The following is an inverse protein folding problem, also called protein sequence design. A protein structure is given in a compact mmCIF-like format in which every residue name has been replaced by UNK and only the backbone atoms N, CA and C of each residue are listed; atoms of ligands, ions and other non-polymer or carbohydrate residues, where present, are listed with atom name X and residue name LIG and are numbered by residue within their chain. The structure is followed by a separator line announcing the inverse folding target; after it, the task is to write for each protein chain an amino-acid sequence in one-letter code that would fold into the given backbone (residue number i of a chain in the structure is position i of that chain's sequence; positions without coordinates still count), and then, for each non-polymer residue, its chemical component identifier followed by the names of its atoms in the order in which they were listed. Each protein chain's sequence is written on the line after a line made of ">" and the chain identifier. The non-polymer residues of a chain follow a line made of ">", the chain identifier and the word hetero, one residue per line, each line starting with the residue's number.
data_IF_748983427698
#
_entry.id   IF_748983427698
#
_cell.length_a   1.000
_cell.length_b   1.000
_cell.length_c   1.000
_cell.angle_alpha   90.00
_cell.angle_beta   90.00
_cell.angle_gamma   90.00
#
_symmetry.space_group_name_H-M   'P 1'
#
loop_
_entity.id
_entity.type
_entity.pdbx_description
1 polymer ?
#
# COMPACT_ATOMS: atom_id res chain seq x y z
N UNK A 1 9.27 -3.48 -7.29
CA UNK A 1 8.83 -3.33 -8.51
C UNK A 1 7.07 -3.52 -8.72
N UNK A 2 7.49 -4.95 -9.24
CA UNK A 2 5.86 -5.58 -9.90
C UNK A 2 4.67 -5.35 -8.91
N UNK A 3 4.73 -5.57 -7.27
CA UNK A 3 4.00 -5.26 -6.21
C UNK A 3 3.60 -4.02 -6.03
N UNK A 4 4.90 -3.36 -5.87
CA UNK A 4 4.37 -1.55 -5.88
C UNK A 4 3.48 -1.03 -6.77
N UNK A 5 3.92 -1.49 -8.21
CA UNK A 5 2.98 -1.10 -9.61
C UNK A 5 2.19 -1.82 -9.22
N UNK A 6 1.48 -2.42 -8.91
CA UNK A 6 -0.24 -3.29 -8.72
C UNK A 6 -0.75 -2.58 -7.89
N UNK A 7 0.18 -2.18 -6.81
CA UNK A 7 -0.69 -1.30 -4.89
C UNK A 7 -0.61 0.12 -6.13
N UNK A 8 0.08 0.99 -6.38
CA UNK A 8 0.07 1.91 -6.78
C UNK A 8 -1.37 2.09 -8.06
N UNK A 9 -1.63 0.64 -9.13
CA UNK A 9 -2.49 0.99 -9.60
C UNK A 9 -4.27 0.78 -9.09
N UNK A 10 -3.95 -0.26 -8.15
CA UNK A 10 -5.23 -0.61 -6.85
C UNK A 10 -5.68 0.78 -6.58
N UNK A 11 -4.63 1.22 -5.62
CA UNK A 11 -5.24 2.28 -4.37
C UNK A 11 -5.03 3.94 -5.13
N UNK A 12 -4.47 3.71 -6.80
CA UNK A 12 -4.18 5.65 -7.37
C UNK A 12 -3.85 6.16 -6.75
N UNK A 13 -2.57 5.61 -5.42
CA UNK A 13 -1.51 7.04 -4.87
C UNK A 13 -0.31 5.94 -5.16
N UNK A 14 0.79 6.73 -4.68
CA UNK A 14 1.90 6.27 -4.33
C UNK A 14 2.32 5.25 -3.27
N UNK A 15 2.98 4.27 -3.71
CA UNK A 15 3.50 3.13 -3.23
C UNK A 15 4.93 3.00 -2.86
N UNK A 16 5.92 2.79 -1.87
CA UNK A 16 7.44 2.51 -1.79
C UNK A 16 7.11 0.58 -0.74
N UNK A 17 7.44 0.09 -1.72
CA UNK A 17 7.87 -1.58 -0.41
C UNK A 17 9.00 -1.27 -0.13
N UNK A 18 9.84 -1.19 1.13
CA UNK A 18 10.69 -1.40 1.52
C UNK A 18 11.31 -2.75 2.16
N UNK A 19 12.09 -3.54 1.30
CA UNK A 19 12.00 -4.86 2.21
C UNK A 19 13.39 -4.97 2.44
N UNK A 20 14.07 -5.02 4.15
CA UNK A 20 15.82 -5.01 4.92
C UNK A 20 15.91 -6.13 4.40
N UNK A 21 16.70 -6.52 3.43
CA UNK A 21 17.77 -7.39 3.27
C UNK A 21 18.45 -8.21 4.96
N UNK A 22 18.55 -7.29 5.67
CA UNK A 22 19.19 -7.79 6.81
C UNK A 22 18.30 -7.67 7.99
N UNK A 23 16.98 -7.63 7.95
CA UNK A 23 16.01 -7.91 8.72
C UNK A 23 15.69 -9.31 8.64
N UNK A 24 15.11 -10.10 9.10
CA UNK A 24 14.91 -11.16 9.28
C UNK A 24 13.21 -11.16 8.74
N UNK A 25 12.69 -11.52 7.63
CA UNK A 25 11.37 -11.09 7.01
C UNK A 25 10.75 -9.80 7.31
N UNK A 26 11.14 -8.60 7.75
CA UNK A 26 10.43 -7.65 8.02
C UNK A 26 10.30 -6.97 6.76
N UNK A 27 9.57 -6.53 6.06
CA UNK A 27 8.97 -5.81 5.09
C UNK A 27 8.29 -4.53 5.51
N UNK A 28 8.37 -3.30 5.02
CA UNK A 28 7.63 -2.17 5.11
C UNK A 28 6.78 -1.70 4.06
N UNK A 29 5.29 -0.93 3.66
CA UNK A 29 4.86 -0.68 2.94
C UNK A 29 4.40 0.60 3.30
N UNK A 30 4.45 1.49 2.75
CA UNK A 30 4.20 3.16 3.04
C UNK A 30 3.25 3.89 1.86
N UNK A 31 1.93 4.01 2.04
CA UNK A 31 1.00 4.35 0.82
C UNK A 31 0.49 5.59 1.54
N UNK A 32 1.31 6.33 0.47
CA UNK A 32 1.08 8.24 0.41
C UNK A 32 -0.88 8.38 0.17
N UNK A 33 -1.20 9.50 1.39
CA UNK A 33 -2.54 10.08 0.95
C UNK A 33 -2.64 11.52 0.76
N UNK A 34 -3.26 12.12 -0.12
CA UNK A 34 -3.02 13.63 -0.37
C UNK A 34 -4.44 14.85 0.95
N UNK A 35 -5.17 13.44 1.26
CA UNK A 35 -6.83 13.82 1.83
C UNK A 35 -7.24 12.88 2.81
N UNK A 36 -8.16 13.31 3.52
CA UNK A 36 -9.22 12.11 4.62
C UNK A 36 -9.75 11.11 3.50
N UNK A 37 -10.89 11.56 2.29
CA UNK A 37 -10.91 10.79 1.53
C UNK A 37 -10.10 9.90 0.81
N UNK A 38 -9.08 10.29 -0.07
CA UNK A 38 -8.10 9.28 0.36
C UNK A 38 -7.75 7.65 1.09
N UNK A 39 -7.47 8.82 2.13
CA UNK A 39 -7.20 7.35 3.22
C UNK A 39 -8.36 6.19 4.10
N UNK A 40 -9.20 6.95 3.35
CA UNK A 40 -10.74 6.81 3.58
C UNK A 40 -10.87 5.04 2.77
N UNK A 41 -11.01 5.76 1.44
CA UNK A 41 -10.86 4.78 0.25
C UNK A 41 -9.89 3.73 0.32
N UNK A 42 -8.49 4.48 0.53
CA UNK A 42 -7.69 3.35 0.66
C UNK A 42 -7.94 2.12 2.01
N UNK A 43 -8.63 2.42 3.02
CA UNK A 43 -9.07 1.21 4.27
C UNK A 43 -10.32 1.01 3.90
N UNK A 44 -11.26 0.97 2.88
CA UNK A 44 -12.17 0.44 1.98
C UNK A 44 -11.52 -0.57 1.73
N UNK A 45 -10.60 -0.49 0.07
CA UNK A 45 -10.34 -1.13 -0.43
C UNK A 45 -9.82 -2.06 0.11
N UNK A 46 -8.70 -1.82 1.52
CA UNK A 46 -8.19 -3.01 2.20
C UNK A 46 -8.72 -3.86 3.02
N UNK A 47 -10.52 -3.59 3.39
CA UNK A 47 -11.07 -4.08 3.78
C UNK A 47 -11.91 -4.93 3.40
N UNK A 48 -12.28 -4.60 2.18
CA UNK A 48 -13.18 -5.45 1.23
C UNK A 48 -12.99 -6.81 1.38
N UNK A 49 -11.32 -7.16 0.90
CA UNK A 49 -11.12 -8.21 0.63
C UNK A 49 -11.33 -9.39 1.37
N UNK A 50 -12.38 -9.28 2.65
CA UNK A 50 -12.56 -10.77 3.40
C UNK A 50 -14.29 -10.60 2.89
N UNK A 51 -15.23 -10.19 1.71
CA UNK A 51 -16.03 -10.14 1.44
C UNK A 51 -16.10 -10.96 0.35
#
# INVERSE_FOLDING_TARGET
>A
VQFENALISLLGTKVVIQTNKKGKGKGKIQIEFYNENDLQRILEILTDIDE
#
